data_IF_397478728117
#
_entry.id   IF_397478728117
#
_cell.length_a   1.000
_cell.length_b   1.000
_cell.length_c   1.000
_cell.angle_alpha   90.00
_cell.angle_beta   90.00
_cell.angle_gamma   90.00
#
_symmetry.space_group_name_H-M   'P 1'
#
loop_
_entity.id
_entity.type
_entity.pdbx_description
1 polymer ?
#
# COMPACT_ATOMS: atom_id res chain seq x y z
N UNK A 1 -17.40 26.92 1.55
CA UNK A 1 -17.77 25.96 0.56
C UNK A 1 -17.93 25.10 1.86
N UNK A 2 -18.81 24.31 1.39
CA UNK A 2 -20.19 23.36 2.58
C UNK A 2 -18.64 22.48 2.40
N UNK A 3 -18.66 21.96 3.50
CA UNK A 3 -17.84 20.22 3.47
C UNK A 3 -19.29 19.47 3.35
N UNK A 4 -19.60 18.99 1.93
CA UNK A 4 -20.85 17.71 1.83
C UNK A 4 -20.93 16.39 3.00
N UNK A 5 -21.50 16.34 3.93
CA UNK A 5 -21.51 15.17 4.67
C UNK A 5 -21.35 13.96 4.47
N UNK A 6 -20.05 13.60 4.66
CA UNK A 6 -20.18 11.58 3.97
C UNK A 6 -21.50 10.97 4.07
N UNK A 7 -21.35 10.61 2.95
CA UNK A 7 -22.84 9.77 2.65
C UNK A 7 -22.90 8.26 4.07
N UNK A 8 -21.80 8.24 4.96
CA UNK A 8 -21.81 7.11 5.09
C UNK A 8 -21.21 7.45 6.51
N UNK A 9 -21.24 6.66 8.13
CA UNK A 9 -20.52 7.05 9.22
C UNK A 9 -19.59 5.86 8.97
N UNK A 10 -18.97 5.81 10.21
CA UNK A 10 -17.80 4.59 9.99
C UNK A 10 -18.84 3.39 10.22
N UNK A 11 -19.12 2.90 10.58
CA UNK A 11 -19.64 1.71 10.91
C UNK A 11 -20.51 1.15 9.44
N UNK A 12 -21.27 1.97 8.51
CA UNK A 12 -21.26 1.69 7.31
C UNK A 12 -19.77 1.78 6.39
N UNK A 13 -18.81 2.61 6.91
CA UNK A 13 -17.40 2.29 5.85
C UNK A 13 -16.90 1.19 6.44
N UNK A 14 -16.76 0.63 7.88
CA UNK A 14 -16.04 -0.83 8.09
C UNK A 14 -16.88 -1.66 7.18
N UNK A 15 -18.73 -2.04 7.32
CA UNK A 15 -18.66 -2.79 6.60
C UNK A 15 -18.73 -2.80 5.27
N UNK A 16 -18.40 -1.76 4.94
CA UNK A 16 -18.06 -1.46 2.83
C UNK A 16 -16.63 -2.32 3.72
N UNK A 17 -15.89 -1.83 3.74
CA UNK A 17 -14.67 -2.40 3.75
C UNK A 17 -14.55 -3.75 4.36
N UNK A 18 -15.56 -4.44 4.51
CA UNK A 18 -15.29 -5.78 5.06
C UNK A 18 -15.88 -6.86 3.95
N UNK A 19 -16.92 -6.28 3.39
CA UNK A 19 -17.26 -6.92 2.03
C UNK A 19 -16.14 -6.79 1.02
N UNK A 20 -15.49 -5.40 0.98
CA UNK A 20 -14.64 -5.68 -0.64
C UNK A 20 -13.43 -5.78 -0.50
N UNK A 21 -12.80 -6.14 0.90
CA UNK A 21 -11.32 -6.79 1.54
C UNK A 21 -11.61 -8.31 1.25
N UNK A 22 -12.13 -8.79 1.10
CA UNK A 22 -12.29 -10.52 0.46
C UNK A 22 -12.14 -10.44 -1.01
N UNK A 23 -12.10 -9.29 -1.92
CA UNK A 23 -12.25 -9.25 -3.35
C UNK A 23 -10.50 -8.64 -3.77
N UNK A 24 -9.70 -7.71 -2.83
CA UNK A 24 -8.97 -7.75 -3.14
C UNK A 24 -7.40 -8.89 -2.79
N UNK A 25 -6.60 -8.44 -3.04
CA UNK A 25 -4.91 -9.13 -3.22
C UNK A 25 -4.51 -8.06 -1.66
N UNK A 26 -4.52 -6.69 -2.31
CA UNK A 26 -3.60 -6.00 -1.29
C UNK A 26 -4.47 -5.26 -1.29
N UNK A 27 -3.91 -3.91 0.11
CA UNK A 27 -5.30 -2.63 0.55
C UNK A 27 -5.54 -1.90 -0.65
N UNK A 28 -4.26 -1.63 -1.40
CA UNK A 28 -4.16 -0.33 -3.05
C UNK A 28 -5.49 -0.98 -3.83
N UNK A 29 -5.02 -2.26 -3.93
CA UNK A 29 -6.58 -2.77 -4.90
C UNK A 29 -8.06 -2.22 -4.46
N UNK A 30 -8.50 -1.49 -3.34
CA UNK A 30 -9.47 -1.11 -2.67
C UNK A 30 -9.71 0.25 -4.09
N UNK A 31 -9.04 0.58 -4.48
CA UNK A 31 -8.79 2.17 -5.60
C UNK A 31 -9.37 3.26 -4.61
N UNK A 32 -9.53 3.65 -4.10
CA UNK A 32 -9.76 4.66 -2.70
C UNK A 32 -9.87 6.23 -3.46
N UNK A 33 -10.05 6.76 -3.91
CA UNK A 33 -9.65 8.50 -4.54
C UNK A 33 -9.41 9.32 -2.69
N UNK A 34 -8.24 10.29 -3.18
CA UNK A 34 -7.89 10.85 -2.19
C UNK A 34 -8.68 11.47 -1.16
N UNK A 35 -10.15 11.55 -1.93
CA UNK A 35 -11.03 12.22 -1.36
C UNK A 35 -11.54 11.07 -0.02
N UNK A 36 -11.80 10.15 -0.72
CA UNK A 36 -12.69 8.74 0.03
C UNK A 36 -11.22 8.93 1.49
N UNK A 37 -10.22 8.44 1.30
CA UNK A 37 -9.26 8.62 1.85
C UNK A 37 -9.22 9.45 2.88
N UNK A 38 -9.34 10.63 2.73
CA UNK A 38 -9.10 12.28 3.54
C UNK A 38 -10.42 12.20 4.36
N UNK A 39 -12.03 11.89 3.94
CA UNK A 39 -13.35 11.47 4.42
C UNK A 39 -12.98 10.65 5.34
N UNK A 40 -12.12 9.37 5.29
CA UNK A 40 -11.86 7.93 6.46
C UNK A 40 -11.48 8.65 7.34
N UNK A 41 -9.92 9.70 7.19
CA UNK A 41 -9.26 9.93 7.93
C UNK A 41 -10.03 11.29 9.04
N UNK A 42 -11.10 12.25 8.75
CA UNK A 42 -12.19 12.65 9.44
C UNK A 42 -12.89 11.96 9.93
N UNK A 43 -13.31 11.02 9.59
CA UNK A 43 -14.07 10.07 10.70
C UNK A 43 -13.46 9.70 12.00
N UNK A 44 -12.49 8.86 11.39
CA UNK A 44 -11.31 8.31 12.30
C UNK A 44 -10.85 9.23 13.52
N UNK A 45 -10.54 10.49 13.00
CA UNK A 45 -10.28 12.08 14.04
C UNK A 45 -11.55 12.09 14.69
N UNK A 46 -12.54 11.86 14.13
CA UNK A 46 -13.45 12.15 15.39
C UNK A 46 -14.04 11.63 16.40
N UNK A 47 -13.75 10.17 16.29
CA UNK A 47 -13.81 9.25 17.32
C UNK A 47 -12.92 9.07 18.06
N UNK A 48 -11.70 9.60 17.69
CA UNK A 48 -10.60 9.36 18.85
C UNK A 48 -10.82 10.64 19.53
N UNK A 49 -11.25 11.40 19.31
CA UNK A 49 -11.52 12.46 20.05
C UNK A 49 -12.52 12.76 20.81
N UNK A 50 -13.62 11.97 20.63
CA UNK A 50 -14.95 11.25 21.54
C UNK A 50 -13.98 10.33 22.30
N UNK A 51 -13.81 9.02 21.90
CA UNK A 51 -13.50 7.95 22.56
C UNK A 51 -12.60 7.95 23.71
N UNK A 52 -12.74 8.46 25.22
CA UNK A 52 -12.38 7.80 25.89
C UNK A 52 -12.05 6.21 26.74
N UNK A 53 -12.60 5.50 25.19
CA UNK A 53 -12.94 3.96 24.75
C UNK A 53 -11.78 3.15 24.60
N UNK A 54 -11.13 2.21 25.30
CA UNK A 54 -10.06 1.81 24.35
C UNK A 54 -10.69 0.63 23.35
N UNK A 55 -11.98 0.58 23.23
CA UNK A 55 -12.84 -0.59 22.58
C UNK A 55 -12.86 -0.12 20.96
N UNK A 56 -12.62 1.27 20.55
CA UNK A 56 -12.89 2.31 19.80
C UNK A 56 -12.10 1.45 18.30
N UNK A 57 -10.49 1.27 18.79
CA UNK A 57 -9.44 0.52 17.74
C UNK A 57 -10.46 -0.95 17.50
N UNK A 58 -10.84 -1.53 18.34
CA UNK A 58 -11.17 -2.90 18.23
C UNK A 58 -11.82 -3.10 17.49
N UNK A 59 -13.44 -2.38 17.06
CA UNK A 59 -14.36 -2.06 16.38
C UNK A 59 -14.13 -2.09 14.71
N UNK A 60 -13.20 -0.68 14.51
CA UNK A 60 -12.72 -0.04 13.52
C UNK A 60 -11.49 -0.53 12.69
N UNK A 61 -11.05 -1.72 13.50
CA UNK A 61 -9.24 -1.64 12.95
C UNK A 61 -9.22 -2.06 11.26
N UNK A 62 -10.09 -2.14 10.78
CA UNK A 62 -9.68 -2.63 9.05
C UNK A 62 -9.71 -0.89 8.82
N UNK A 63 -10.40 -0.37 9.13
CA UNK A 63 -10.73 1.11 8.69
C UNK A 63 -9.65 2.00 9.02
N UNK A 64 -8.46 1.60 9.99
CA UNK A 64 -7.27 1.95 10.72
C UNK A 64 -6.63 1.54 9.69
N UNK A 65 -6.05 0.55 9.50
CA UNK A 65 -5.37 -0.76 8.46
C UNK A 65 -5.47 0.57 7.18
N UNK A 66 -6.51 0.38 6.25
CA UNK A 66 -6.83 1.05 5.20
C UNK A 66 -6.66 2.74 5.02
N UNK A 67 -6.62 3.31 6.06
CA UNK A 67 -6.45 4.94 6.48
C UNK A 67 -4.52 4.76 6.73
N UNK A 68 -4.46 4.11 7.16
CA UNK A 68 -2.86 3.98 7.47
C UNK A 68 -2.09 3.62 6.02
N UNK A 69 -2.63 2.16 5.28
CA UNK A 69 -2.01 2.30 3.99
C UNK A 69 -2.40 3.17 2.63
N UNK A 70 -3.01 3.93 3.19
CA UNK A 70 -3.71 5.11 2.17
C UNK A 70 -3.01 6.64 2.21
N UNK A 71 -2.54 6.31 3.95
CA UNK A 71 -1.40 7.77 4.01
C UNK A 71 0.16 7.13 3.55
N UNK A 72 0.58 6.09 3.15
CA UNK A 72 1.45 6.02 2.18
C UNK A 72 1.05 6.62 0.84
N UNK A 73 0.28 5.93 0.27
CA UNK A 73 -0.09 5.93 -0.94
C UNK A 73 -0.34 7.50 -1.45
N UNK A 74 -1.25 8.72 -0.06
CA UNK A 74 -1.26 9.79 -0.47
C UNK A 74 -0.43 10.45 0.05
N UNK A 75 1.13 9.96 0.36
CA UNK A 75 1.76 10.97 1.16
C UNK A 75 2.43 12.13 0.28
N UNK A 76 1.90 13.43 0.61
CA UNK A 76 2.81 14.30 0.73
C UNK A 76 3.50 14.96 1.42
N UNK A 77 5.13 15.47 0.72
CA UNK A 77 6.46 16.00 1.95
C UNK A 77 5.76 17.07 2.67
N UNK A 78 4.79 18.05 1.81
CA UNK A 78 4.60 19.19 1.51
C UNK A 78 3.31 19.53 3.12
N UNK A 79 2.28 18.45 2.72
CA UNK A 79 1.26 17.89 4.21
C UNK A 79 1.73 16.83 5.32
N UNK A 80 2.81 16.80 5.14
CA UNK A 80 3.56 15.67 6.00
C UNK A 80 2.67 15.94 7.54
N UNK A 81 2.78 16.98 7.95
CA UNK A 81 2.39 17.43 9.30
C UNK A 81 0.76 17.58 9.47
N UNK A 82 -0.13 17.70 8.56
CA UNK A 82 -1.29 17.42 8.34
C UNK A 82 -2.15 16.71 8.40
N UNK A 83 -1.17 15.25 7.61
CA UNK A 83 -1.71 13.73 7.57
C UNK A 83 -0.98 13.07 8.86
N UNK A 84 -0.44 13.73 9.65
CA UNK A 84 0.18 12.73 10.58
C UNK A 84 -1.10 12.89 11.99
N UNK A 85 -1.75 13.52 11.46
CA UNK A 85 -3.18 13.93 13.38
C UNK A 85 -2.97 12.33 13.50
N UNK A 86 -3.94 11.65 12.66
CA UNK A 86 -4.57 10.33 13.64
C UNK A 86 -2.97 9.46 13.80
N UNK A 87 -1.67 9.76 13.42
CA UNK A 87 -0.64 9.23 13.90
C UNK A 87 -0.02 10.20 15.49
N UNK A 88 -0.14 11.15 15.53
CA UNK A 88 0.16 12.02 16.64
C UNK A 88 -0.60 11.22 17.67
N UNK A 89 -2.03 11.19 17.11
CA UNK A 89 -3.23 11.07 18.30
C UNK A 89 -2.57 9.09 18.84
N UNK A 90 -2.32 8.56 18.05
CA UNK A 90 -1.63 6.98 18.44
C UNK A 90 -0.63 7.55 19.26
N UNK A 91 0.25 8.25 19.28
CA UNK A 91 1.91 8.97 19.87
C UNK A 91 1.24 9.29 21.30
N UNK A 92 0.16 9.94 21.34
CA UNK A 92 -0.16 10.34 23.01
C UNK A 92 -0.46 9.21 23.23
N UNK A 93 -1.10 7.89 23.24
CA UNK A 93 -1.37 6.83 23.83
C UNK A 93 -0.73 6.14 24.88
N UNK A 94 -0.71 5.48 25.60
CA UNK A 94 -0.10 4.98 26.64
C UNK A 94 0.48 3.62 25.85
N UNK A 95 1.94 3.18 26.04
CA UNK A 95 2.63 2.32 25.59
C UNK A 95 2.18 0.32 25.57
N UNK A 96 1.30 0.37 26.62
CA UNK A 96 0.45 -1.03 26.40
C UNK A 96 -0.42 -0.25 25.79
N UNK A 97 -1.11 0.80 25.02
CA UNK A 97 -2.33 0.55 24.48
C UNK A 97 -1.93 0.84 23.01
N UNK A 98 -0.77 1.41 22.44
CA UNK A 98 -0.10 1.41 21.65
C UNK A 98 0.34 -0.07 21.15
N UNK A 99 1.10 -0.85 21.92
CA UNK A 99 1.66 -2.30 21.50
C UNK A 99 -0.17 -2.73 21.29
N UNK A 100 -0.78 -2.64 22.06
CA UNK A 100 -2.30 -3.80 21.97
C UNK A 100 -2.55 -3.75 20.61
N UNK A 101 -2.69 -2.29 20.46
CA UNK A 101 -3.25 -1.69 18.86
C UNK A 101 -2.39 -2.24 17.98
N UNK A 102 -1.29 -2.41 17.33
CA UNK A 102 -0.20 -2.78 16.79
C UNK A 102 -0.39 -4.59 16.73
N UNK A 103 -0.56 -5.26 18.07
CA UNK A 103 -1.21 -6.31 17.60
C UNK A 103 -2.50 -6.74 16.83
N UNK A 104 -3.81 -6.16 17.38
CA UNK A 104 -4.75 -6.18 16.99
C UNK A 104 -4.29 -5.43 15.31
N UNK A 105 -3.79 -4.66 15.00
CA UNK A 105 -3.96 -4.48 13.39
C UNK A 105 -2.86 -5.50 12.66
N UNK A 106 -1.86 -5.90 13.62
CA UNK A 106 -1.40 -7.66 12.50
C UNK A 106 -2.46 -8.73 12.46
N UNK A 107 -2.90 -8.80 13.53
CA UNK A 107 -3.92 -9.62 13.44
C UNK A 107 -5.46 -9.15 12.40
N UNK A 108 -5.89 -8.02 12.44
CA UNK A 108 -6.65 -7.57 11.22
C UNK A 108 -5.91 -8.09 10.16
N UNK A 109 -4.53 -7.80 9.58
CA UNK A 109 -4.42 -8.09 8.13
C UNK A 109 -4.52 -10.05 7.60
N UNK A 110 -4.25 -10.52 9.33
CA UNK A 110 -4.52 -11.83 9.26
C UNK A 110 -6.05 -12.45 8.97
N UNK A 111 -7.04 -11.90 9.52
CA UNK A 111 -8.36 -12.39 9.68
C UNK A 111 -9.09 -12.30 8.26
N UNK A 112 -8.58 -11.28 7.77
CA UNK A 112 -8.79 -10.73 6.37
C UNK A 112 -8.18 -11.40 5.07
N UNK A 113 -7.49 -12.33 5.39
CA UNK A 113 -6.38 -12.95 4.15
C UNK A 113 -5.10 -12.00 3.61
N UNK A 114 -5.34 -10.77 4.12
CA UNK A 114 -4.41 -10.12 3.68
C UNK A 114 -2.61 -10.44 3.85
N UNK A 115 -2.55 -11.20 5.14
CA UNK A 115 -0.85 -11.59 5.22
C UNK A 115 -0.34 -12.61 4.63
N UNK A 116 0.28 -11.95 3.41
CA UNK A 116 0.90 -14.11 2.20
C UNK A 116 2.50 -13.15 2.69
N UNK A 117 3.28 -12.31 3.60
CA UNK A 117 4.86 -12.23 3.76
C UNK A 117 5.32 -12.34 4.85
N UNK A 118 4.77 -13.25 5.78
CA UNK A 118 5.64 -13.91 7.05
C UNK A 118 6.81 -12.67 7.46
N UNK A 119 6.33 -11.69 8.14
CA UNK A 119 6.77 -10.60 8.66
C UNK A 119 7.08 -10.80 9.81
N UNK A 120 8.65 -11.03 10.41
CA UNK A 120 8.91 -11.23 11.99
C UNK A 120 9.83 -10.38 12.74
N UNK A 121 9.83 -9.35 12.40
CA UNK A 121 11.22 -9.02 12.66
C UNK A 121 12.07 -8.75 14.07
N UNK A 122 11.20 -9.11 14.76
CA UNK A 122 11.16 -9.11 16.47
C UNK A 122 10.50 -8.00 16.74
N UNK A 123 9.96 -7.10 16.09
CA UNK A 123 9.53 -5.32 16.80
C UNK A 123 8.14 -5.02 15.75
N UNK A 124 7.53 -5.41 16.86
CA UNK A 124 5.91 -5.22 16.44
C UNK A 124 5.59 -4.44 15.78
N UNK A 125 6.22 -3.01 15.71
CA UNK A 125 6.09 -1.50 15.15
C UNK A 125 6.31 -1.67 13.48
N UNK A 126 7.81 -2.04 13.83
CA UNK A 126 8.46 -2.43 12.22
C UNK A 126 7.64 -3.15 11.26
N UNK A 127 7.24 -4.67 12.24
CA UNK A 127 6.49 -5.48 11.56
C UNK A 127 5.37 -4.91 11.29
N UNK A 128 4.28 -4.05 11.91
CA UNK A 128 3.04 -3.49 11.19
C UNK A 128 3.56 -2.17 9.92
N UNK A 129 4.23 -1.09 10.14
CA UNK A 129 4.80 -0.74 8.98
C UNK A 129 4.97 -1.66 7.66
N UNK A 130 5.82 -2.64 7.93
CA UNK A 130 6.26 -3.47 7.11
C UNK A 130 5.03 -4.25 5.59
N UNK A 131 4.22 -4.80 6.79
CA UNK A 131 2.70 -4.89 6.20
C UNK A 131 2.11 -4.03 5.64
N UNK A 132 1.85 -2.85 6.03
CA UNK A 132 1.32 -1.22 5.71
C UNK A 132 1.96 -1.07 3.84
N UNK A 133 3.14 -0.97 3.95
CA UNK A 133 3.60 -0.62 2.29
C UNK A 133 3.95 -1.53 2.15
N UNK A 134 4.17 -2.71 2.23
CA UNK A 134 3.57 -3.98 1.11
C UNK A 134 2.13 -3.66 0.56
N UNK A 135 1.10 -3.50 1.22
CA UNK A 135 -0.15 -3.34 0.65
C UNK A 135 -0.56 -1.81 0.00
N UNK A 136 0.48 -0.98 0.61
CA UNK A 136 0.37 0.50 -0.30
C UNK A 136 1.15 -0.01 -1.71
N UNK A 137 1.97 -0.54 -1.68
CA UNK A 137 2.89 -0.82 -2.97
C UNK A 137 3.56 0.11 -4.12
N UNK A 138 3.51 0.09 -4.97
CA UNK A 138 4.10 1.40 -6.13
C UNK A 138 2.73 2.26 -5.95
N UNK A 139 3.04 3.63 -5.98
CA UNK A 139 1.54 4.69 -6.43
C UNK A 139 1.20 4.72 -7.63
N UNK A 140 0.03 4.56 -8.13
CA UNK A 140 -0.64 4.30 -9.24
C UNK A 140 0.31 5.35 -10.15
N UNK A 141 0.21 6.64 -9.92
CA UNK A 141 1.04 7.74 -10.54
C UNK A 141 2.39 7.68 -10.59
N UNK A 142 2.84 6.98 -9.99
CA UNK A 142 4.23 6.59 -10.41
C UNK A 142 4.61 5.08 -10.70
N UNK A 143 3.70 4.81 -11.35
CA UNK A 143 4.14 3.23 -11.65
C UNK A 143 5.02 2.97 -12.94
N UNK A 144 4.06 3.69 -13.93
CA UNK A 144 5.22 3.83 -14.92
C UNK A 144 6.51 4.16 -15.19
N UNK A 145 7.02 5.22 -14.31
CA UNK A 145 7.86 5.80 -14.06
C UNK A 145 8.77 5.04 -13.59
N UNK A 146 8.61 4.00 -12.17
CA UNK A 146 9.22 2.87 -11.36
C UNK A 146 9.60 1.74 -12.84
N UNK A 147 8.63 1.69 -13.38
CA UNK A 147 9.20 0.71 -14.88
C UNK A 147 9.88 0.76 -15.64
N UNK A 148 9.95 1.87 -16.20
CA UNK A 148 11.13 2.34 -16.91
C UNK A 148 12.14 2.20 -16.17
N UNK A 149 12.49 2.75 -14.72
CA UNK A 149 13.56 2.80 -14.00
C UNK A 149 14.49 1.12 -14.51
N UNK A 150 13.27 0.56 -13.46
CA UNK A 150 13.68 -0.75 -13.64
C UNK A 150 13.70 -1.78 -14.53
N UNK A 151 12.96 -1.42 -16.08
CA UNK A 151 13.48 -1.90 -17.46
C UNK A 151 15.12 -1.79 -17.90
N UNK A 152 15.59 -0.69 -17.27
CA UNK A 152 16.95 -0.24 -17.86
C UNK A 152 17.68 -0.83 -17.29
N UNK A 153 17.53 -1.85 -16.27
CA UNK A 153 18.62 -2.29 -15.86
C UNK A 153 17.93 -4.03 -15.27
N UNK A 154 17.40 -4.55 -16.14
CA UNK A 154 16.50 -5.47 -15.76
C UNK A 154 17.41 -6.73 -15.73
N UNK A 155 18.58 -6.58 -16.84
CA UNK A 155 20.17 -7.58 -17.01
C UNK A 155 21.11 -7.45 -15.44
N UNK A 156 20.32 -6.68 -14.62
CA UNK A 156 21.31 -6.54 -13.42
C UNK A 156 21.11 -7.47 -12.39
N UNK A 157 21.91 -8.16 -11.42
CA UNK A 157 21.00 -8.64 -10.03
C UNK A 157 20.55 -7.58 -9.48
N UNK A 158 19.47 -7.87 -8.63
CA UNK A 158 18.75 -7.09 -7.86
C UNK A 158 19.51 -6.96 -6.85
N UNK A 159 20.43 -7.08 -6.32
CA UNK A 159 21.21 -6.34 -5.09
C UNK A 159 22.38 -5.10 -6.37
N UNK A 160 22.75 -4.93 -7.20
CA UNK A 160 23.02 -4.11 -7.71
C UNK A 160 21.84 -2.84 -8.33
N UNK A 161 21.31 -3.23 -8.60
CA UNK A 161 19.34 -2.71 -9.17
C UNK A 161 19.34 -2.01 -7.90
N UNK A 162 19.02 -2.21 -6.60
CA UNK A 162 18.61 -1.60 -5.92
C UNK A 162 19.26 -0.36 -5.00
N UNK A 163 20.70 -0.32 -5.28
CA UNK A 163 21.68 0.81 -4.86
C UNK A 163 21.74 1.32 -6.06
N UNK A 164 21.39 1.23 -7.00
CA UNK A 164 21.49 1.91 -8.55
C UNK A 164 20.75 2.64 -8.95
N UNK A 165 19.37 2.32 -8.23
CA UNK A 165 17.89 2.90 -8.81
C UNK A 165 17.25 3.69 -7.91
N UNK A 166 17.30 3.10 -6.25
CA UNK A 166 17.26 3.90 -5.12
C UNK A 166 17.30 5.13 -5.09
N UNK A 167 17.88 6.12 -5.45
CA UNK A 167 18.80 7.22 -5.55
C UNK A 167 17.44 8.55 -6.48
N UNK A 168 16.76 7.39 -7.45
CA UNK A 168 16.21 7.68 -8.35
C UNK A 168 14.42 7.33 -8.49
N UNK A 169 14.22 7.35 -7.22
CA UNK A 169 13.08 6.40 -7.26
C UNK A 169 11.67 7.87 -6.82
N UNK A 170 10.73 7.51 -7.41
CA UNK A 170 9.89 8.35 -7.64
C UNK A 170 9.60 8.64 -5.81
N UNK A 171 9.00 10.12 -6.04
CA UNK A 171 9.49 10.28 -4.22
C UNK A 171 8.03 9.32 -3.22
N UNK A 172 7.32 8.97 -3.62
CA UNK A 172 6.05 8.36 -2.51
C UNK A 172 7.08 7.02 -2.70
N UNK A 173 7.15 6.27 -3.69
CA UNK A 173 7.62 4.83 -3.72
C UNK A 173 9.09 4.79 -3.14
N UNK A 174 9.86 6.03 -3.62
CA UNK A 174 11.16 6.03 -2.36
C UNK A 174 10.42 6.45 -0.88
N UNK A 175 9.75 6.96 -0.57
CA UNK A 175 9.22 6.89 1.30
C UNK A 175 8.81 5.62 1.13
N UNK A 176 7.25 5.07 0.68
CA UNK A 176 7.64 3.59 0.88
C UNK A 176 8.49 2.29 1.40
N UNK A 177 9.65 2.65 0.13
CA UNK A 177 10.83 1.57 0.22
C UNK A 177 11.70 1.75 1.72
N UNK A 178 11.31 3.12 2.03
CA UNK A 178 12.19 3.37 3.03
C UNK A 178 12.04 2.85 4.25
N UNK A 179 10.86 2.23 4.72
CA UNK A 179 9.97 2.13 5.62
C UNK A 179 10.27 0.03 5.81
N UNK A 180 10.69 -0.39 4.44
CA UNK A 180 11.06 -1.70 4.30
C UNK A 180 12.60 -2.33 4.57
N UNK A 181 13.30 -3.42 5.19
CA UNK A 181 14.31 -3.83 5.18
C UNK A 181 14.69 -3.93 3.30
N UNK A 182 15.87 -4.11 3.62
CA UNK A 182 16.83 -4.40 2.36
C UNK A 182 16.06 -6.31 1.51
N UNK A 183 15.83 -7.04 2.38
CA UNK A 183 15.48 -8.15 2.18
C UNK A 183 14.22 -8.17 1.03
N UNK A 184 13.18 -7.20 2.30
CA UNK A 184 11.99 -7.27 1.38
C UNK A 184 12.01 -6.14 0.50
N UNK A 185 12.95 -4.92 0.38
CA UNK A 185 12.55 -4.37 -1.07
C UNK A 185 13.20 -4.81 -1.80
N UNK A 186 14.52 -5.83 -1.87
CA UNK A 186 15.28 -7.26 -3.08
C UNK A 186 13.77 -8.04 -3.25
N UNK A 187 12.82 -8.43 -2.80
CA UNK A 187 11.91 -9.19 -2.84
C UNK A 187 10.90 -8.28 -3.67
N UNK A 188 10.72 -7.41 -3.89
CA UNK A 188 9.88 -6.72 -4.64
C UNK A 188 10.85 -6.45 -5.60
N UNK A 189 11.90 -5.70 -5.70
CA UNK A 189 12.04 -5.42 -6.91
C UNK A 189 12.71 -7.04 -7.98
N UNK A 190 12.89 -8.20 -7.42
CA UNK A 190 12.86 -9.47 -7.59
C UNK A 190 11.33 -9.71 -8.33
N UNK A 191 10.29 -9.57 -7.41
CA UNK A 191 8.62 -9.69 -8.10
C UNK A 191 8.28 -8.84 -9.04
N UNK A 192 8.75 -7.53 -9.62
CA UNK A 192 8.79 -6.22 -10.46
C UNK A 192 9.65 -7.05 -11.96
N UNK A 193 10.73 -7.24 -11.77
CA UNK A 193 11.81 -7.75 -12.43
C UNK A 193 11.21 -9.09 -13.16
N UNK A 194 10.86 -10.10 -12.91
CA UNK A 194 9.97 -11.38 -12.71
C UNK A 194 8.49 -11.20 -13.83
N UNK A 195 7.84 -9.99 -13.21
CA UNK A 195 6.85 -9.32 -13.99
C UNK A 195 7.14 -8.45 -15.01
N UNK A 196 8.11 -7.62 -14.98
CA UNK A 196 8.42 -7.44 -16.60
C UNK A 196 8.68 -8.04 -17.13
N UNK A 197 9.59 -9.33 -17.29
CA UNK A 197 9.87 -10.42 -17.91
C UNK A 197 8.50 -11.22 -18.52
N UNK A 198 8.35 -11.27 -17.59
CA UNK A 198 6.86 -12.20 -17.80
C UNK A 198 5.44 -11.42 -18.93
N UNK A 199 5.51 -10.20 -18.32
CA UNK A 199 4.50 -9.45 -19.88
C UNK A 199 5.35 -9.42 -21.26
N UNK A 200 6.89 -9.39 -21.01
CA UNK A 200 6.97 -9.51 -22.53
C UNK A 200 6.51 -11.23 -23.59
N UNK A 201 6.39 -12.09 -22.69
CA UNK A 201 6.01 -12.95 -23.28
C UNK A 201 4.52 -13.13 -23.49
N UNK A 202 4.90 -13.32 -25.34
CA UNK A 202 3.35 -13.18 -26.00
C UNK A 202 1.80 -13.60 -25.74
N UNK A 203 2.01 -14.87 -24.63
CA UNK A 203 1.01 -15.86 -24.14
C UNK A 203 0.20 -15.25 -23.40
N UNK A 204 0.81 -14.22 -22.61
CA UNK A 204 0.93 -14.09 -20.91
C UNK A 204 -0.49 -13.13 -21.18
N UNK A 205 -1.74 -13.65 -20.86
CA UNK A 205 -3.11 -12.66 -20.48
C UNK A 205 -3.15 -12.10 -18.82
N UNK A 206 -3.72 -11.23 -18.67
CA UNK A 206 -4.21 -10.29 -17.08
C UNK A 206 -4.11 -11.47 -16.49
N UNK A 207 -5.02 -12.70 -16.72
CA UNK A 207 -5.71 -14.16 -16.07
C UNK A 207 -4.14 -14.43 -15.52
N UNK A 208 -3.25 -14.93 -16.13
CA UNK A 208 -2.55 -15.98 -15.93
C UNK A 208 -1.17 -15.11 -15.40
N UNK A 209 -0.89 -14.07 -15.63
CA UNK A 209 -0.11 -12.86 -14.47
C UNK A 209 -1.16 -13.32 -13.21
N UNK A 210 -2.08 -12.69 -12.98
CA UNK A 210 -2.73 -12.63 -11.67
C UNK A 210 -2.32 -14.17 -11.30
N UNK A 211 -2.28 -15.07 -12.41
CA UNK A 211 -2.57 -16.40 -11.31
C UNK A 211 -0.64 -16.60 -10.89
N UNK A 212 0.23 -16.30 -11.92
CA UNK A 212 1.79 -16.55 -11.65
C UNK A 212 2.30 -15.80 -10.27
N UNK A 213 1.23 -14.11 -10.36
CA UNK A 213 1.73 -13.41 -8.96
C UNK A 213 0.44 -13.13 -8.60
N UNK A 214 0.79 -13.74 -7.48
CA UNK A 214 -0.53 -13.68 -6.59
C UNK A 214 -0.56 -12.89 -5.17
N UNK A 215 0.81 -12.61 -4.80
CA UNK A 215 0.84 -11.56 -4.05
C UNK A 215 0.91 -10.47 -4.73
N UNK A 216 1.25 -10.04 -6.05
CA UNK A 216 1.40 -8.58 -6.77
C UNK A 216 -0.37 -8.21 -6.42
N UNK A 217 -0.16 -6.81 -6.47
CA UNK A 217 -1.43 -6.29 -6.53
C UNK A 217 -1.98 -5.97 -7.71
N UNK A 218 -3.25 -6.55 -7.89
CA UNK A 218 -3.86 -6.66 -9.31
C UNK A 218 -3.64 -4.70 -9.99
N UNK A 219 -3.54 -3.90 -9.64
CA UNK A 219 -2.90 -2.40 -9.93
C UNK A 219 -2.46 -2.72 -10.83
N UNK A 220 -1.19 -3.16 -10.17
CA UNK A 220 0.07 -3.10 -10.36
C UNK A 220 0.64 -3.82 -11.61
N UNK A 221 -0.38 -5.35 -11.53
CA UNK A 221 -0.26 -6.18 -13.33
C UNK A 221 -0.96 -5.42 -14.31
N UNK A 222 -1.93 -4.85 -14.05
CA UNK A 222 -2.87 -4.19 -14.94
C UNK A 222 -1.80 -2.97 -15.57
N UNK A 223 -1.40 -1.84 -14.63
CA UNK A 223 -0.75 -1.21 -15.32
C UNK A 223 0.46 -1.96 -16.12
N UNK A 224 1.49 -2.39 -15.48
CA UNK A 224 2.74 -3.20 -16.28
C UNK A 224 2.47 -3.34 -17.98
N UNK A 225 0.96 -4.58 -17.80
CA UNK A 225 0.52 -4.40 -18.94
C UNK A 225 0.53 -3.64 -20.00
N UNK A 226 -0.70 -2.66 -19.29
CA UNK A 226 -1.03 -1.37 -20.30
C UNK A 226 0.74 -0.54 -20.43
N UNK A 227 1.56 -0.45 -19.74
CA UNK A 227 3.18 -0.19 -19.85
C UNK A 227 3.46 -0.61 -20.77
N UNK A 228 3.61 -2.32 -21.10
CA UNK A 228 4.08 -2.55 -22.05
C UNK A 228 3.73 -2.71 -23.45
N UNK A 229 2.11 -2.12 -23.48
CA UNK A 229 1.51 -1.96 -24.69
C UNK A 229 1.94 -0.87 -25.07
N UNK A 230 2.00 0.23 -24.17
CA UNK A 230 2.46 1.47 -24.67
C UNK A 230 3.81 1.55 -25.29
N UNK A 231 4.58 1.07 -24.64
CA UNK A 231 6.26 0.46 -24.87
C UNK A 231 6.11 -0.26 -26.57
N UNK A 232 5.47 -0.76 -26.81
CA UNK A 232 5.37 -1.87 -28.25
C UNK A 232 4.72 -0.72 -29.28
N UNK A 233 3.49 -0.06 -29.06
CA UNK A 233 3.27 1.07 -29.83
C UNK A 233 4.52 2.16 -30.08
N UNK A 234 5.33 2.79 -29.36
CA UNK A 234 6.18 3.36 -29.43
C UNK A 234 7.39 3.26 -29.92
N UNK A 235 7.73 1.66 -30.15
CA UNK A 235 8.48 0.46 -30.98
C UNK A 235 7.99 0.82 -32.85
N UNK A 236 6.67 0.38 -32.58
CA UNK A 236 6.21 0.25 -34.17
C UNK A 236 5.90 1.75 -34.69
N UNK A 237 6.08 2.93 -34.24
CA UNK A 237 5.55 3.72 -34.85
C UNK A 237 7.14 4.85 -35.20
N UNK A 238 8.37 4.03 -34.94
CA UNK A 238 9.71 4.51 -35.87
C UNK A 238 9.57 3.80 -37.31
#
# INVERSE_FOLDING_TARGET
MGIEEPKFNLHEMQMYLEEKIHDVRTICDLELSENDYRRLGIKLKSLFAFANNRNFAEDFMLCIAVYWTYDFIYWNEKYARFDTELIQMYEELSQYTQRYQLMMLKECFHDFGLNSYQVDSGNLMQDCFRIIVRHAGIPKEETAAVLDLIDRYISEDSDVIIHTVQPFLPRKTAHIFSYMDEAMQLEVLDELKELLTAVEESDQDEISLCQRFPASSLLLIRETVRWQKCRELRKCSV
#
